data_IF_390223149651
#
_entry.id   IF_390223149651
#
_cell.length_a   1.000
_cell.length_b   1.000
_cell.length_c   1.000
_cell.angle_alpha   90.00
_cell.angle_beta   90.00
_cell.angle_gamma   90.00
#
_symmetry.space_group_name_H-M   'P 1'
#
loop_
_entity.id
_entity.type
_entity.pdbx_description
1 polymer ?
#
# COMPACT_ATOMS: atom_id res chain seq x y z
N UNK A 1 -105.41 23.45 36.86
CA UNK A 1 -104.84 23.62 36.01
C UNK A 1 -104.12 22.28 35.46
N UNK A 2 -104.58 21.36 34.66
CA UNK A 2 -104.52 20.18 34.65
C UNK A 2 -103.54 19.57 33.17
N UNK A 3 -101.86 19.35 32.80
CA UNK A 3 -101.09 19.22 32.22
C UNK A 3 -100.60 17.54 32.42
N UNK A 4 -101.29 16.70 30.79
CA UNK A 4 -100.75 15.44 31.42
C UNK A 4 -99.14 14.67 31.45
N UNK A 5 -99.03 13.54 31.84
CA UNK A 5 -97.39 13.46 31.40
C UNK A 5 -97.31 12.87 30.22
N UNK A 6 -96.07 13.67 29.98
CA UNK A 6 -94.56 12.38 28.86
C UNK A 6 -95.21 10.94 28.02
N UNK A 7 -95.78 10.92 27.39
CA UNK A 7 -95.05 9.58 26.70
C UNK A 7 -93.76 9.45 26.12
N UNK A 8 -93.14 8.24 26.59
CA UNK A 8 -92.13 8.09 26.56
C UNK A 8 -91.97 6.91 24.73
N UNK A 9 -92.04 7.82 23.91
CA UNK A 9 -91.47 7.08 22.54
C UNK A 9 -90.40 5.89 23.04
N UNK A 10 -90.30 4.48 23.13
CA UNK A 10 -89.44 3.53 23.05
C UNK A 10 -89.46 3.60 21.71
N UNK A 11 -88.22 4.20 21.32
CA UNK A 11 -87.31 3.65 19.77
C UNK A 11 -86.72 2.52 19.42
N UNK A 12 -87.32 1.98 18.38
CA UNK A 12 -87.08 0.16 18.02
C UNK A 12 -86.23 -0.10 17.78
N UNK A 13 -84.82 -0.59 18.51
CA UNK A 13 -83.36 -0.89 18.26
C UNK A 13 -83.82 -1.83 17.47
N UNK A 14 -83.47 -1.44 16.02
CA UNK A 14 -83.51 -2.42 14.98
C UNK A 14 -81.82 -3.09 14.93
N UNK A 15 -82.34 -4.68 15.04
CA UNK A 15 -80.81 -5.43 15.19
C UNK A 15 -80.02 -5.16 13.73
N UNK A 16 -78.74 -4.81 13.99
CA UNK A 16 -77.89 -4.86 13.30
C UNK A 16 -77.26 -6.42 12.61
N UNK A 17 -77.77 -6.35 11.62
CA UNK A 17 -77.41 -7.41 10.88
C UNK A 17 -76.29 -7.94 10.82
N UNK A 18 -75.41 -7.92 12.03
CA UNK A 18 -74.17 -8.38 11.62
C UNK A 18 -73.73 -10.06 10.58
N UNK A 19 -73.43 -9.08 9.42
CA UNK A 19 -72.61 -10.07 8.17
C UNK A 19 -71.60 -10.41 8.68
N UNK A 20 -71.71 -11.49 9.54
CA UNK A 20 -70.27 -12.58 9.86
C UNK A 20 -69.71 -12.58 7.99
N UNK A 21 -68.78 -11.84 7.46
CA UNK A 21 -68.07 -12.24 6.33
C UNK A 21 -67.44 -13.87 6.80
N UNK A 22 -68.12 -14.79 6.70
CA UNK A 22 -66.78 -15.50 6.09
C UNK A 22 -65.03 -15.56 6.24
N UNK A 23 -64.76 -15.90 7.17
CA UNK A 23 -63.49 -15.83 6.99
C UNK A 23 -62.63 -16.80 6.24
N UNK A 24 -62.55 -16.98 4.87
CA UNK A 24 -61.89 -17.42 4.12
C UNK A 24 -60.51 -18.10 4.96
N UNK A 25 -60.93 -18.98 5.55
CA UNK A 25 -59.88 -20.17 6.36
C UNK A 25 -59.17 -20.68 5.26
N UNK A 26 -57.75 -20.45 5.45
CA UNK A 26 -55.99 -20.74 4.41
C UNK A 26 -56.48 -22.53 4.61
N UNK A 27 -56.18 -23.03 3.72
CA UNK A 27 -56.11 -24.69 3.97
C UNK A 27 -54.05 -24.56 4.33
N UNK A 28 -54.24 -25.79 4.84
CA UNK A 28 -52.51 -25.74 5.26
C UNK A 28 -52.07 -26.29 3.77
N UNK A 29 -52.62 -26.81 2.84
CA UNK A 29 -52.07 -27.11 1.02
C UNK A 29 -51.14 -25.69 0.77
N UNK A 30 -52.48 -24.59 0.66
CA UNK A 30 -52.29 -23.11 0.15
C UNK A 30 -51.10 -22.48 0.60
N UNK A 31 -50.85 -22.88 1.97
CA UNK A 31 -49.62 -22.10 3.13
C UNK A 31 -48.60 -22.39 2.74
N UNK A 32 -48.89 -24.21 2.32
CA UNK A 32 -47.50 -24.91 2.02
C UNK A 32 -47.25 -24.32 0.42
N UNK A 33 -48.21 -24.43 -0.16
CA UNK A 33 -47.87 -24.21 -1.96
C UNK A 33 -47.23 -22.53 -1.71
N UNK A 34 -47.37 -22.06 -1.16
CA UNK A 34 -46.71 -20.30 -1.20
C UNK A 34 -45.79 -20.19 -0.35
N UNK A 35 -45.24 -21.01 0.60
CA UNK A 35 -43.75 -21.22 1.23
C UNK A 35 -42.72 -21.60 0.23
N UNK A 36 -43.19 -22.80 -0.74
CA UNK A 36 -42.55 -23.43 -1.43
C UNK A 36 -41.85 -22.18 -2.96
N UNK A 37 -42.98 -21.75 -3.52
CA UNK A 37 -42.94 -20.63 -4.59
C UNK A 37 -42.02 -19.89 -4.14
N UNK A 38 -42.31 -18.61 -2.60
CA UNK A 38 -41.86 -18.17 -2.08
C UNK A 38 -40.14 -18.44 -1.84
N UNK A 39 -40.13 -20.08 -1.68
CA UNK A 39 -38.80 -20.24 -1.21
C UNK A 39 -37.30 -20.56 -2.81
N UNK A 40 -38.21 -21.32 -3.78
CA UNK A 40 -37.70 -20.78 -5.26
C UNK A 40 -37.40 -19.51 -5.65
N UNK A 41 -38.28 -18.99 -5.23
CA UNK A 41 -38.03 -17.06 -5.96
C UNK A 41 -36.88 -16.48 -4.84
N UNK A 42 -36.70 -16.78 -4.20
CA UNK A 42 -35.77 -16.08 -2.79
C UNK A 42 -34.54 -16.51 -3.41
N UNK A 43 -34.46 -18.26 -3.79
CA UNK A 43 -32.89 -18.96 -3.80
C UNK A 43 -32.90 -18.34 -5.27
N UNK A 44 -33.29 -17.97 -6.30
CA UNK A 44 -33.23 -17.81 -7.36
C UNK A 44 -32.83 -16.30 -7.88
N UNK A 45 -33.44 -15.48 -6.96
CA UNK A 45 -32.60 -14.20 -6.47
C UNK A 45 -32.01 -13.62 -5.57
N UNK A 46 -31.20 -14.56 -4.77
CA UNK A 46 -29.86 -14.80 -4.25
C UNK A 46 -29.56 -15.02 -4.82
N UNK A 47 -29.22 -15.97 -5.60
CA UNK A 47 -28.11 -16.17 -6.29
C UNK A 47 -27.63 -15.19 -7.67
N UNK A 48 -28.74 -14.59 -8.77
CA UNK A 48 -28.48 -13.95 -9.23
C UNK A 48 -27.72 -12.62 -8.73
N UNK A 49 -28.39 -12.34 -7.31
CA UNK A 49 -27.84 -10.74 -6.48
C UNK A 49 -26.07 -11.55 -6.30
N UNK A 50 -25.49 -12.06 -5.78
CA UNK A 50 -24.26 -12.61 -5.47
C UNK A 50 -23.56 -12.26 -6.62
N UNK A 51 -23.71 -12.87 -7.60
CA UNK A 51 -22.84 -12.30 -9.14
C UNK A 51 -22.73 -10.90 -9.11
N UNK A 52 -24.12 -10.03 -9.19
CA UNK A 52 -23.76 -8.46 -9.01
C UNK A 52 -23.46 -8.00 -7.65
N UNK A 53 -23.52 -8.31 -6.94
CA UNK A 53 -22.60 -8.08 -5.50
C UNK A 53 -21.05 -8.22 -5.81
N UNK A 54 -20.54 -9.29 -5.97
CA UNK A 54 -19.05 -9.78 -6.38
C UNK A 54 -18.49 -8.30 -7.45
N UNK A 55 -19.37 -8.39 -8.32
CA UNK A 55 -18.80 -7.36 -9.66
C UNK A 55 -18.81 -5.89 -8.73
N UNK A 56 -19.93 -5.46 -7.85
CA UNK A 56 -20.01 -4.56 -7.25
C UNK A 56 -18.69 -3.84 -6.48
N UNK A 57 -18.15 -5.44 -5.75
CA UNK A 57 -16.56 -5.15 -4.71
C UNK A 57 -15.77 -5.04 -5.53
N UNK A 58 -15.62 -5.37 -6.92
CA UNK A 58 -14.42 -5.62 -7.47
C UNK A 58 -14.31 -3.66 -8.32
N UNK A 59 -15.55 -3.52 -8.92
CA UNK A 59 -15.52 -2.26 -9.00
C UNK A 59 -15.27 -0.96 -7.73
N UNK A 60 -15.52 -1.65 -6.72
CA UNK A 60 -15.69 -0.35 -5.67
C UNK A 60 -13.98 -0.49 -5.21
N UNK A 61 -13.32 -1.56 -5.24
CA UNK A 61 -11.72 -1.71 -4.83
C UNK A 61 -10.85 -1.38 -5.82
N UNK A 62 -11.18 -1.50 -6.93
CA UNK A 62 -10.49 -0.64 -8.33
C UNK A 62 -10.74 0.61 -8.12
N UNK A 63 -11.44 1.47 -7.56
CA UNK A 63 -11.66 3.04 -7.27
C UNK A 63 -11.07 3.61 -6.36
N UNK A 64 -11.21 2.58 -5.09
CA UNK A 64 -10.17 2.65 -4.06
C UNK A 64 -8.61 2.36 -4.03
N UNK A 65 -8.38 1.91 -4.97
CA UNK A 65 -7.00 1.23 -5.42
C UNK A 65 -6.54 2.83 -6.36
N UNK A 66 -7.33 2.61 -6.98
CA UNK A 66 -7.24 4.48 -8.00
C UNK A 66 -6.96 5.57 -7.23
N UNK A 67 -7.77 5.65 -6.30
CA UNK A 67 -7.46 6.57 -5.36
C UNK A 67 -5.98 6.40 -4.67
N UNK A 68 -6.04 5.79 -4.20
CA UNK A 68 -4.85 5.24 -3.40
C UNK A 68 -3.73 5.57 -4.02
N UNK A 69 -3.88 4.96 -5.75
CA UNK A 69 -2.18 5.33 -6.26
C UNK A 69 -2.33 6.64 -6.86
N UNK A 70 -3.39 7.92 -6.78
CA UNK A 70 -3.36 9.11 -7.16
C UNK A 70 -2.42 9.81 -5.92
N UNK A 71 -2.45 9.20 -5.09
CA UNK A 71 -2.36 10.06 -3.50
C UNK A 71 -0.85 9.53 -3.70
N UNK A 72 -0.26 8.22 -3.99
CA UNK A 72 0.99 8.04 -3.58
C UNK A 72 1.67 8.46 -4.72
N UNK A 73 1.31 8.41 -6.01
CA UNK A 73 1.92 8.64 -6.95
C UNK A 73 2.33 10.76 -6.97
N UNK A 74 1.84 11.26 -6.41
CA UNK A 74 1.96 12.75 -6.06
C UNK A 74 3.16 12.91 -4.90
N UNK A 75 2.90 12.11 -4.54
CA UNK A 75 4.26 11.50 -3.05
C UNK A 75 5.50 10.78 -3.83
N UNK A 76 5.25 10.29 -5.03
CA UNK A 76 6.36 9.44 -5.70
C UNK A 76 7.13 10.16 -6.95
N UNK A 77 6.21 10.81 -7.85
CA UNK A 77 7.03 11.65 -8.45
C UNK A 77 7.28 13.22 -7.76
N UNK A 78 7.42 13.20 -6.41
CA UNK A 78 7.94 14.62 -5.99
C UNK A 78 9.79 14.31 -5.59
N UNK A 79 9.52 13.19 -5.64
CA UNK A 79 10.98 12.57 -5.28
C UNK A 79 11.81 13.23 -6.56
N UNK A 80 11.52 12.66 -7.90
CA UNK A 80 12.13 13.21 -8.79
C UNK A 80 12.81 14.58 -8.84
N UNK A 81 12.21 16.01 -8.48
CA UNK A 81 12.40 17.15 -8.59
C UNK A 81 13.38 17.60 -7.16
N UNK A 82 13.23 16.85 -5.67
CA UNK A 82 13.58 16.39 -4.91
C UNK A 82 15.20 16.95 -4.36
N UNK A 83 15.39 17.89 -3.80
CA UNK A 83 16.52 18.75 -3.64
C UNK A 83 17.18 18.15 -2.08
N UNK A 84 18.40 17.59 -2.25
CA UNK A 84 19.14 16.78 -1.39
C UNK A 84 19.96 17.47 -0.65
N UNK A 85 19.96 18.26 0.78
CA UNK A 85 20.80 18.94 1.13
C UNK A 85 22.47 17.89 1.45
N UNK A 86 23.35 17.96 0.84
CA UNK A 86 24.38 17.43 1.40
C UNK A 86 25.61 17.99 1.62
N UNK A 87 26.07 18.11 2.77
CA UNK A 87 27.44 18.96 3.65
C UNK A 87 28.74 17.36 3.23
N UNK A 88 29.47 18.26 1.92
CA UNK A 88 30.39 17.57 1.89
C UNK A 88 31.38 17.71 2.74
N UNK A 89 32.23 16.71 3.27
CA UNK A 89 33.26 16.79 4.41
C UNK A 89 34.31 17.61 3.41
N UNK A 90 35.39 18.08 3.79
CA UNK A 90 36.36 18.93 3.49
C UNK A 90 37.54 17.99 3.45
N UNK A 91 38.09 17.18 2.10
CA UNK A 91 38.67 16.23 2.56
C UNK A 91 40.15 16.34 2.56
N UNK A 92 41.12 15.89 3.94
CA UNK A 92 42.14 16.07 4.02
C UNK A 92 42.96 15.83 2.76
N UNK A 93 44.35 16.16 2.35
CA UNK A 93 44.97 15.14 1.48
C UNK A 93 45.35 13.95 1.94
N UNK A 94 45.59 13.29 1.11
CA UNK A 94 45.96 11.40 1.14
C UNK A 94 47.24 11.52 1.76
N UNK A 95 46.95 11.02 3.59
CA UNK A 95 48.40 10.51 3.84
C UNK A 95 48.48 9.05 4.24
N UNK A 96 49.00 8.22 3.04
CA UNK A 96 49.56 7.29 3.37
C UNK A 96 48.54 5.61 3.49
N UNK A 97 47.59 5.59 3.15
CA UNK A 97 47.54 4.21 2.98
C UNK A 97 46.05 4.23 2.19
N UNK A 98 45.66 2.78 1.26
CA UNK A 98 44.12 2.54 0.50
C UNK A 98 43.34 2.60 1.83
N UNK A 99 42.38 3.21 1.43
CA UNK A 99 41.08 3.16 2.86
C UNK A 99 40.49 1.50 2.26
N UNK A 100 39.67 1.18 3.22
CA UNK A 100 39.16 -0.21 3.58
C UNK A 100 37.88 -0.35 2.73
N UNK A 101 37.44 0.95 2.36
CA UNK A 101 35.93 1.48 1.22
C UNK A 101 36.62 2.10 0.25
N UNK A 102 35.97 1.97 -1.22
CA UNK A 102 36.51 2.96 -2.38
C UNK A 102 35.77 4.18 -1.91
N UNK A 103 36.77 5.33 -1.96
CA UNK A 103 36.19 6.30 -1.60
C UNK A 103 35.24 7.12 -3.53
N UNK A 104 34.03 7.01 -3.22
CA UNK A 104 33.65 7.59 -4.18
C UNK A 104 34.00 9.26 -4.61
N UNK A 105 35.24 9.21 -4.95
CA UNK A 105 36.03 10.62 -5.05
C UNK A 105 35.59 10.98 -6.55
N UNK A 106 34.92 12.66 -6.08
CA UNK A 106 34.46 13.33 -7.16
C UNK A 106 35.69 13.57 -8.30
N UNK A 107 35.32 12.37 -9.80
CA UNK A 107 36.16 12.96 -10.54
C UNK A 107 36.24 14.43 -11.33
N UNK A 108 37.09 14.88 -12.04
CA UNK A 108 37.52 15.60 -12.77
C UNK A 108 37.25 15.69 -14.03
N UNK A 109 36.95 15.78 -15.53
CA UNK A 109 36.52 15.76 -16.60
C UNK A 109 36.86 16.42 -17.54
N UNK A 110 37.27 16.28 -18.63
CA UNK A 110 37.77 16.88 -19.58
C UNK A 110 36.51 17.28 -20.87
N UNK A 111 35.63 18.31 -20.14
CA UNK A 111 34.55 18.56 -20.98
C UNK A 111 34.79 18.94 -22.72
N UNK A 112 35.02 18.77 -23.07
CA UNK A 112 35.34 18.70 -24.76
C UNK A 112 34.40 18.95 -25.65
N UNK A 113 32.97 19.20 -25.53
CA UNK A 113 31.65 19.44 -25.95
C UNK A 113 30.88 20.45 -25.29
N UNK A 114 31.29 20.85 -24.05
CA UNK A 114 30.73 22.11 -23.38
C UNK A 114 29.77 21.86 -23.11
N UNK A 115 29.07 20.48 -22.47
CA UNK A 115 27.99 20.37 -21.83
C UNK A 115 27.93 20.16 -20.70
N UNK A 116 28.80 19.87 -19.93
CA UNK A 116 29.13 19.51 -18.46
C UNK A 116 28.78 18.52 -17.78
N UNK A 117 28.60 17.58 -18.90
CA UNK A 117 28.62 16.03 -18.35
C UNK A 117 29.87 14.79 -19.05
N UNK A 118 29.84 14.09 -18.25
CA UNK A 118 31.24 13.03 -19.00
C UNK A 118 30.50 12.29 -19.92
N UNK A 119 30.83 12.19 -21.24
CA UNK A 119 30.68 11.58 -22.79
C UNK A 119 31.47 10.59 -22.43
N UNK A 120 31.03 9.46 -23.23
CA UNK A 120 31.87 8.11 -23.37
C UNK A 120 32.91 8.71 -24.67
N UNK A 121 34.33 8.67 -23.91
CA UNK A 121 35.51 9.08 -24.94
C UNK A 121 36.16 9.93 -24.13
N UNK A 122 35.70 11.05 -23.15
CA UNK A 122 36.21 12.17 -22.43
C UNK A 122 37.09 11.62 -21.65
N UNK A 123 38.42 12.40 -21.40
CA UNK A 123 38.93 11.95 -20.24
C UNK A 123 38.60 12.27 -18.77
N UNK A 124 39.20 11.46 -17.88
CA UNK A 124 39.38 12.48 -16.83
C UNK A 124 40.14 11.64 -15.85
N UNK A 125 40.55 12.11 -14.63
CA UNK A 125 41.24 12.00 -13.53
C UNK A 125 40.78 10.79 -12.85
N UNK A 126 41.04 9.82 -13.08
CA UNK A 126 40.87 8.54 -12.12
C UNK A 126 41.65 9.10 -10.64
N UNK A 127 41.00 9.61 -9.75
CA UNK A 127 41.80 9.65 -8.42
C UNK A 127 41.54 8.58 -7.36
N UNK A 128 40.93 7.62 -7.68
CA UNK A 128 40.94 6.01 -6.46
C UNK A 128 41.57 5.13 -7.66
N UNK A 129 41.74 5.11 -9.03
CA UNK A 129 42.55 4.04 -9.80
C UNK A 129 41.72 2.85 -10.10
N UNK A 130 40.47 3.64 -10.42
CA UNK A 130 39.44 2.06 -10.94
C UNK A 130 39.26 1.84 -11.82
N UNK A 131 39.61 2.71 -12.63
CA UNK A 131 39.38 3.18 -14.61
C UNK A 131 37.86 2.91 -14.69
N UNK A 132 37.69 3.40 -13.99
CA UNK A 132 35.98 4.35 -14.74
C UNK A 132 35.80 5.34 -13.62
N UNK A 133 34.80 6.67 -14.73
CA UNK A 133 34.65 7.94 -13.85
C UNK A 133 33.80 7.78 -13.26
N UNK A 134 34.38 8.25 -11.68
CA UNK A 134 33.45 8.59 -10.51
C UNK A 134 32.64 10.03 -10.34
N UNK A 135 31.34 10.23 -10.83
CA UNK A 135 30.83 11.55 -10.67
C UNK A 135 30.44 11.79 -9.31
N UNK A 136 30.65 11.26 -8.26
CA UNK A 136 30.98 11.49 -6.60
C UNK A 136 29.18 11.85 -6.53
N UNK A 137 29.05 12.86 -6.54
CA UNK A 137 27.37 13.34 -6.44
C UNK A 137 26.35 12.76 -6.86
N UNK A 138 26.39 12.49 -8.09
CA UNK A 138 25.19 11.78 -9.02
C UNK A 138 24.71 10.30 -7.83
N UNK A 139 25.72 9.41 -7.67
CA UNK A 139 25.57 8.13 -6.95
C UNK A 139 25.44 8.50 -5.60
N UNK A 140 25.71 9.76 -4.79
CA UNK A 140 25.84 10.41 -3.38
C UNK A 140 23.76 10.86 -3.81
N UNK A 141 23.80 11.18 -4.85
CA UNK A 141 22.08 11.43 -4.52
C UNK A 141 21.12 10.34 -5.08
N UNK A 142 21.68 9.54 -5.63
CA UNK A 142 20.87 8.09 -5.69
C UNK A 142 20.76 7.43 -4.65
N UNK A 143 21.81 7.24 -3.61
CA UNK A 143 21.54 6.32 -2.20
C UNK A 143 20.80 7.39 -1.07
N UNK A 144 20.88 8.72 -1.20
CA UNK A 144 20.38 9.28 -0.42
C UNK A 144 18.75 9.41 -0.45
N UNK A 145 18.86 9.39 -1.61
CA UNK A 145 16.90 9.46 -2.56
C UNK A 145 15.84 8.42 -2.37
N UNK A 146 17.22 7.00 -2.25
CA UNK A 146 16.68 5.73 -1.68
C UNK A 146 16.57 5.79 -0.57
N UNK A 147 17.19 6.14 0.81
CA UNK A 147 16.95 6.11 2.13
C UNK A 147 15.90 7.27 2.47
N UNK A 148 15.68 8.38 1.80
CA UNK A 148 14.50 9.36 1.93
C UNK A 148 13.35 8.46 1.78
N UNK A 149 13.06 8.07 0.50
CA UNK A 149 11.42 7.23 -0.17
C UNK A 149 11.54 5.90 1.01
N UNK A 150 12.48 4.87 1.75
CA UNK A 150 12.23 4.17 2.25
C UNK A 150 11.84 4.26 4.05
N UNK A 151 12.01 5.96 3.90
CA UNK A 151 11.74 6.88 5.62
C UNK A 151 10.44 7.68 5.57
N UNK A 152 10.15 7.90 4.21
CA UNK A 152 8.94 8.69 3.86
C UNK A 152 7.42 8.65 3.01
N UNK A 153 8.19 6.49 2.55
CA UNK A 153 7.20 5.92 1.85
C UNK A 153 7.39 4.56 2.95
N UNK A 154 7.52 4.25 3.94
CA UNK A 154 7.67 2.79 4.61
C UNK A 154 6.38 2.25 3.91
N UNK A 155 7.11 0.55 3.42
CA UNK A 155 6.39 -0.95 3.60
C UNK A 155 6.21 -2.09 4.64
N UNK A 156 7.16 -1.52 5.76
CA UNK A 156 6.88 -2.50 6.70
C UNK A 156 7.72 -1.66 7.88
N UNK A 157 7.34 -2.62 8.69
CA UNK A 157 7.93 -2.02 10.31
C UNK A 157 9.29 -1.94 10.61
N UNK A 158 10.23 -2.62 9.33
CA UNK A 158 11.66 -2.32 9.66
C UNK A 158 12.22 -1.07 9.59
N UNK A 159 11.80 -0.07 8.05
CA UNK A 159 11.77 0.94 8.22
C UNK A 159 11.73 2.00 8.95
N UNK A 160 10.23 1.82 9.67
CA UNK A 160 10.54 2.88 10.72
C UNK A 160 11.12 2.26 11.57
N UNK A 161 11.20 1.10 12.58
CA UNK A 161 12.33 0.77 13.66
C UNK A 161 13.54 0.96 13.05
N UNK A 162 14.04 0.99 11.99
CA UNK A 162 15.81 0.98 11.52
C UNK A 162 16.33 2.59 11.75
N UNK A 163 17.57 2.66 11.27
CA UNK A 163 18.43 4.20 11.64
C UNK A 163 18.50 3.92 9.74
N UNK A 164 18.68 5.47 9.87
CA UNK A 164 19.09 6.12 8.56
C UNK A 164 20.15 5.34 7.65
N UNK A 165 20.88 4.95 6.64
CA UNK A 165 21.20 4.17 6.07
C UNK A 165 22.62 4.59 6.33
N UNK A 166 23.63 4.07 6.79
CA UNK A 166 25.03 4.42 7.01
C UNK A 166 25.67 4.76 5.60
N UNK A 167 25.45 5.69 4.78
CA UNK A 167 25.98 5.98 3.56
C UNK A 167 26.82 7.07 3.66
N UNK A 168 28.13 7.00 2.84
CA UNK A 168 29.39 8.02 2.70
C UNK A 168 28.43 9.50 2.06
N UNK A 169 28.64 11.00 2.67
CA UNK A 169 29.67 10.80 3.60
C UNK A 169 29.26 10.66 5.51
N UNK A 170 28.16 11.05 5.80
CA UNK A 170 27.39 10.06 7.02
C UNK A 170 25.82 9.55 6.83
N UNK A 171 25.30 9.62 7.93
CA UNK A 171 23.77 9.50 7.43
C UNK A 171 22.80 10.37 7.20
N UNK A 172 21.87 10.43 6.71
CA UNK A 172 20.86 11.17 6.01
C UNK A 172 19.75 11.75 8.19
N UNK A 173 20.28 12.98 7.79
CA UNK A 173 19.08 13.36 9.39
C UNK A 173 17.77 12.82 8.94
N UNK A 174 16.98 12.25 10.41
CA UNK A 174 15.84 11.64 10.01
C UNK A 174 14.79 13.01 9.51
N UNK A 175 13.81 12.10 8.68
CA UNK A 175 12.73 13.53 8.40
C UNK A 175 11.85 13.64 9.07
N UNK A 176 10.85 14.56 9.46
CA UNK A 176 9.74 14.79 10.69
C UNK A 176 8.66 13.75 10.03
N UNK A 177 8.64 14.19 8.75
CA UNK A 177 7.88 12.89 8.32
C UNK A 177 7.46 11.17 9.06
N UNK A 178 9.26 10.68 8.94
CA UNK A 178 9.26 9.67 9.55
C UNK A 178 9.12 9.29 11.03
N UNK A 179 9.64 10.56 11.97
CA UNK A 179 9.37 10.66 13.42
C UNK A 179 7.89 11.07 13.50
N UNK A 180 6.52 11.23 12.65
CA UNK A 180 5.77 11.58 12.78
C UNK A 180 4.76 10.27 12.88
N UNK A 181 5.32 9.61 11.44
CA UNK A 181 4.75 7.63 11.70
C UNK A 181 5.36 6.82 13.08
N UNK A 182 6.35 6.65 13.19
CA UNK A 182 6.79 6.48 14.97
C UNK A 182 5.95 6.75 15.97
N UNK A 183 5.38 8.06 16.00
CA UNK A 183 4.98 8.28 17.06
C UNK A 183 3.31 8.15 16.72
N UNK A 184 2.78 8.34 15.52
CA UNK A 184 1.51 7.69 15.57
C UNK A 184 1.51 6.06 15.66
N UNK A 185 2.26 4.99 15.82
CA UNK A 185 2.62 3.79 15.84
C UNK A 185 2.54 3.76 17.18
N UNK A 186 3.66 4.66 17.86
CA UNK A 186 3.95 4.48 19.95
C UNK A 186 2.10 5.18 19.91
N UNK A 187 1.39 6.03 19.75
CA UNK A 187 0.41 6.14 20.05
C UNK A 187 -0.55 4.92 20.01
N UNK A 188 -0.71 4.68 18.73
CA UNK A 188 -1.50 3.44 18.33
C UNK A 188 -1.65 2.19 19.29
N UNK A 189 -0.76 2.10 19.83
CA UNK A 189 0.20 0.41 20.09
C UNK A 189 0.07 0.95 21.56
N UNK A 190 0.24 1.73 22.13
CA UNK A 190 0.13 2.33 24.02
C UNK A 190 -1.63 2.41 24.25
N UNK A 191 -2.23 2.79 22.74
CA UNK A 191 -3.76 2.63 23.10
C UNK A 191 -4.23 1.48 23.19
N UNK A 192 -3.79 0.55 22.35
CA UNK A 192 -4.40 -1.11 22.32
C UNK A 192 -3.71 -1.80 23.28
N UNK A 193 -2.45 -1.70 24.31
CA UNK A 193 -1.54 -2.68 24.59
C UNK A 193 -1.44 -1.98 26.06
N UNK A 194 -1.63 -0.50 26.27
CA UNK A 194 -1.15 0.28 27.69
C UNK A 194 -0.01 1.04 27.43
N UNK A 195 -0.01 1.70 27.96
CA UNK A 195 0.76 2.97 28.19
C UNK A 195 2.47 2.95 28.46
N UNK A 196 2.74 1.38 28.92
CA UNK A 196 4.46 0.83 28.63
C UNK A 196 4.99 -0.20 27.29
N UNK A 197 3.39 0.05 26.48
CA UNK A 197 3.72 -0.93 26.01
C UNK A 197 5.20 0.11 24.18
N UNK A 198 5.70 -0.88 23.76
CA UNK A 198 6.38 -0.03 22.52
C UNK A 198 6.09 -1.04 21.18
N UNK A 199 5.69 0.42 20.40
CA UNK A 199 5.71 -0.17 18.79
C UNK A 199 6.31 -1.20 18.29
N UNK A 200 7.89 -0.99 18.80
CA UNK A 200 9.22 -1.71 18.07
C UNK A 200 9.00 -3.10 18.74
N UNK A 201 8.30 -3.83 19.54
CA UNK A 201 8.22 -4.86 20.36
C UNK A 201 7.50 -5.92 19.08
N UNK A 202 7.59 -6.59 18.31
CA UNK A 202 7.30 -7.53 17.53
C UNK A 202 5.84 -8.59 18.12
N UNK A 203 5.49 -8.37 19.33
CA UNK A 203 4.24 -8.95 20.15
C UNK A 203 3.37 -8.01 20.23
N UNK A 204 3.78 -6.96 20.17
CA UNK A 204 2.54 -5.53 19.92
C UNK A 204 2.18 -5.62 18.51
N UNK A 205 3.35 -4.81 17.49
CA UNK A 205 2.80 -4.70 16.46
C UNK A 205 3.66 -6.33 15.35
N UNK A 206 2.43 -6.53 14.90
CA UNK A 206 3.15 -8.17 13.94
C UNK A 206 3.12 -7.83 12.61
N UNK A 207 3.73 -8.68 12.40
CA UNK A 207 4.57 -8.81 10.76
C UNK A 207 3.08 -8.88 9.52
N UNK A 208 2.38 -9.19 10.43
CA UNK A 208 0.77 -9.61 9.84
C UNK A 208 0.16 -8.12 9.24
N UNK A 209 -0.11 -7.87 7.79
CA UNK A 209 -0.48 -7.08 7.21
C UNK A 209 -0.04 -5.28 7.12
N UNK A 210 1.40 -5.76 7.57
CA UNK A 210 2.24 -4.46 7.43
C UNK A 210 2.66 -3.05 6.71
N UNK A 211 2.26 -4.27 5.09
CA UNK A 211 2.25 -3.75 4.24
C UNK A 211 1.05 -2.19 4.16
N UNK A 212 -0.23 -2.80 4.89
CA UNK A 212 -1.09 -1.80 4.24
C UNK A 212 -1.15 -0.94 5.84
N UNK A 213 -0.47 -1.33 7.45
CA UNK A 213 -0.95 -0.24 7.53
C UNK A 213 0.37 0.30 7.73
N UNK A 214 1.08 0.66 6.93
CA UNK A 214 2.38 1.58 6.54
C UNK A 214 1.85 1.63 5.39
N UNK A 215 0.56 1.63 4.70
CA UNK A 215 -0.15 2.42 4.09
C UNK A 215 -1.12 3.39 4.26
N UNK A 216 -1.55 3.06 5.65
CA UNK A 216 -2.46 3.58 6.39
C UNK A 216 -1.58 4.86 6.83
N UNK A 217 -0.54 4.61 7.64
CA UNK A 217 0.38 5.88 8.05
C UNK A 217 0.49 7.08 7.33
N UNK A 218 0.95 6.23 6.04
CA UNK A 218 1.13 7.53 5.21
C UNK A 218 -0.02 8.06 4.38
N UNK A 219 -1.21 7.63 4.24
CA UNK A 219 -2.30 7.72 3.58
C UNK A 219 -2.66 9.03 4.45
N UNK A 220 -2.73 9.03 6.02
CA UNK A 220 -2.95 9.55 7.12
C UNK A 220 -2.28 10.62 7.55
N UNK A 221 -0.80 10.90 6.50
CA UNK A 221 -0.06 11.93 6.84
C UNK A 221 -0.34 13.09 5.43
N UNK A 222 -0.48 12.46 4.30
CA UNK A 222 -1.21 13.20 3.42
C UNK A 222 -2.42 14.15 4.14
N UNK A 223 -2.17 15.71 3.37
CA UNK A 223 -2.75 16.58 2.81
C UNK A 223 -2.98 17.19 2.04
N UNK A 224 -4.51 17.14 0.93
CA UNK A 224 -4.70 17.50 0.17
C UNK A 224 -5.66 19.11 0.48
N UNK A 225 -5.11 20.13 0.24
CA UNK A 225 -5.93 21.03 0.56
C UNK A 225 -6.18 21.38 2.58
N UNK A 226 -7.42 21.13 2.00
CA UNK A 226 -8.20 21.19 3.74
C UNK A 226 -8.10 19.79 4.49
N UNK A 227 -8.70 19.03 3.29
CA UNK A 227 -8.52 17.48 4.01
C UNK A 227 -7.32 16.67 4.18
N UNK A 228 -7.40 15.48 4.72
CA UNK A 228 -6.66 14.48 4.82
C UNK A 228 -7.16 13.42 4.44
N UNK A 229 -5.34 12.90 3.75
CA UNK A 229 -5.80 11.78 2.78
C UNK A 229 -6.58 10.67 3.18
N UNK A 230 -6.85 10.24 4.66
CA UNK A 230 -7.54 9.38 5.13
C UNK A 230 -8.99 9.76 5.17
N UNK A 231 -9.24 11.19 4.90
CA UNK A 231 -10.67 11.51 4.67
C UNK A 231 -11.86 11.29 3.60
N UNK A 232 -11.11 10.54 2.26
CA UNK A 232 -11.63 10.30 1.22
C UNK A 232 -12.63 8.63 1.85
N UNK A 233 -11.73 7.81 2.68
CA UNK A 233 -12.55 6.67 3.21
C UNK A 233 -13.40 6.43 3.88
N UNK A 234 -14.34 5.62 3.98
CA UNK A 234 -15.46 5.92 5.11
C UNK A 234 -15.50 4.55 6.15
N UNK A 235 -15.52 5.15 7.46
CA UNK A 235 -15.10 4.58 8.92
C UNK A 235 -15.53 2.83 8.33
N UNK A 236 -16.62 2.45 7.71
CA UNK A 236 -16.33 0.70 7.39
C UNK A 236 -14.83 0.34 6.42
N UNK A 237 -14.28 1.26 6.04
CA UNK A 237 -12.91 0.99 5.14
C UNK A 237 -12.27 1.10 6.12
N UNK A 238 -12.08 1.35 7.37
CA UNK A 238 -10.93 1.07 8.11
C UNK A 238 -11.06 0.25 9.44
N UNK A 239 -10.39 -0.37 9.36
CA UNK A 239 -10.23 -1.35 10.44
C UNK A 239 -8.82 -2.02 11.16
N UNK A 240 -8.60 -2.66 12.04
CA UNK A 240 -7.44 -3.76 12.47
C UNK A 240 -7.59 -5.09 12.90
N UNK A 241 -7.51 -5.46 11.56
CA UNK A 241 -7.48 -7.02 11.10
C UNK A 241 -6.79 -8.04 12.01
N UNK A 242 -6.12 -7.77 12.38
CA UNK A 242 -5.03 -9.05 12.92
C UNK A 242 -4.89 -8.27 14.83
N UNK A 243 -5.61 -7.49 15.42
CA UNK A 243 -6.11 -6.81 16.33
C UNK A 243 -4.63 -6.03 16.86
N UNK A 244 -3.64 -5.55 16.32
CA UNK A 244 -2.47 -5.58 17.15
C UNK A 244 -2.49 -3.78 17.05
N UNK A 245 -3.47 -3.21 16.92
CA UNK A 245 -3.60 -1.78 17.57
C UNK A 245 -3.93 -0.76 16.24
N UNK A 246 -2.88 -1.48 14.79
CA UNK A 246 -2.78 -0.64 13.90
C UNK A 246 -4.07 -0.70 12.84
N UNK A 247 -3.93 0.20 12.21
CA UNK A 247 -4.91 0.38 11.24
C UNK A 247 -4.85 -0.22 9.87
N UNK A 248 -5.70 -0.67 8.93
CA UNK A 248 -5.50 -1.36 7.56
C UNK A 248 -6.20 -0.26 6.81
N UNK A 249 -6.34 -0.39 5.80
CA UNK A 249 -7.29 0.55 4.56
C UNK A 249 -7.97 -0.92 4.07
N UNK A 250 -9.61 -1.24 4.07
CA UNK A 250 -9.75 -2.41 3.82
C UNK A 250 -10.41 -2.39 2.68
N UNK A 251 -10.66 -3.58 1.34
CA UNK A 251 -11.27 -3.26 0.60
C UNK A 251 -12.81 -3.44 0.65
N UNK A 252 -13.34 -4.26 -0.62
CA UNK A 252 -14.68 -4.54 -0.42
C UNK A 252 -14.85 -5.44 0.03
N UNK A 253 -14.35 -6.71 0.29
CA UNK A 253 -14.13 -7.53 1.00
C UNK A 253 -13.96 -7.82 2.56
N UNK A 254 -13.60 -6.16 3.15
CA UNK A 254 -12.97 -6.49 4.03
C UNK A 254 -11.76 -6.60 4.87
N UNK A 255 -10.85 -7.04 3.22
CA UNK A 255 -9.00 -7.46 3.21
C UNK A 255 -8.95 -6.26 3.70
N UNK A 256 -7.28 -6.47 4.15
CA UNK A 256 -6.64 -5.17 3.62
C UNK A 256 -6.29 -4.63 2.21
N UNK A 257 -6.10 -3.84 2.17
CA UNK A 257 -4.91 -3.18 1.08
C UNK A 257 -3.48 -3.14 1.43
N UNK A 258 -3.01 -3.81 0.59
CA UNK A 258 -1.25 -3.68 1.00
C UNK A 258 -0.65 -2.82 -0.04
N UNK A 259 0.40 -2.42 0.52
CA UNK A 259 1.42 -1.61 -0.23
C UNK A 259 2.92 -2.10 -0.29
N UNK A 260 3.52 -2.11 -1.58
CA UNK A 260 5.16 -2.33 -1.81
C UNK A 260 5.67 -1.11 -2.13
N UNK A 261 6.91 -0.73 -1.65
CA UNK A 261 7.30 0.31 -2.19
C UNK A 261 8.31 0.10 -3.65
N UNK A 262 9.09 -1.15 -3.57
CA UNK A 262 9.81 -1.60 -4.53
C UNK A 262 9.38 -2.79 -5.10
N UNK A 263 8.56 -2.85 -5.82
CA UNK A 263 8.10 -4.50 -6.79
C UNK A 263 9.15 -4.20 -7.64
N UNK A 264 10.37 -4.61 -7.63
CA UNK A 264 11.20 -4.96 -8.73
C UNK A 264 11.04 -6.09 -9.41
N UNK A 265 9.86 -7.36 -9.09
CA UNK A 265 9.83 -8.54 -9.69
C UNK A 265 8.26 -8.17 -10.07
N UNK A 266 7.41 -6.95 -9.99
CA UNK A 266 6.18 -6.88 -10.76
C UNK A 266 6.00 -6.99 -12.21
N UNK A 267 5.70 -7.38 -13.02
CA UNK A 267 5.97 -7.41 -14.33
C UNK A 267 4.15 -6.64 -15.30
N UNK A 268 4.41 -5.35 -15.71
CA UNK A 268 2.80 -5.15 -16.51
C UNK A 268 3.69 -4.07 -17.63
N UNK A 269 2.49 -3.94 -17.91
CA UNK A 269 2.70 -2.97 -19.15
C UNK A 269 3.29 -1.61 -18.59
N UNK A 270 2.77 -1.18 -17.74
CA UNK A 270 3.35 0.60 -16.92
C UNK A 270 5.10 0.50 -16.53
N UNK A 271 4.87 -1.44 -16.08
CA UNK A 271 6.58 -1.61 -15.25
C UNK A 271 6.97 -2.73 -15.86
N UNK A 272 7.54 -2.55 -17.49
CA UNK A 272 8.22 -3.48 -17.98
C UNK A 272 9.13 -3.41 -17.25
N UNK A 273 9.66 -4.74 -17.08
CA UNK A 273 11.11 -5.30 -16.03
C UNK A 273 12.43 -5.43 -17.27
N UNK A 274 12.62 -4.61 -17.96
CA UNK A 274 13.57 -3.96 -19.03
C UNK A 274 13.82 -2.58 -18.96
N UNK A 275 15.16 -2.29 -18.70
CA UNK A 275 16.07 -1.36 -18.65
C UNK A 275 15.72 -0.45 -20.20
N UNK A 276 16.23 -0.69 -20.86
CA UNK A 276 16.00 -0.41 -22.07
C UNK A 276 14.32 0.04 -22.66
N UNK A 277 13.65 -0.53 -21.82
CA UNK A 277 11.88 -0.21 -22.54
C UNK A 277 11.81 1.29 -21.50
N UNK A 278 11.72 0.69 -20.34
CA UNK A 278 11.56 1.62 -18.88
C UNK A 278 13.20 2.15 -18.16
N UNK A 279 13.75 3.14 -18.41
CA UNK A 279 15.08 3.06 -17.31
C UNK A 279 14.42 4.00 -16.36
N UNK A 280 15.45 3.60 -15.45
CA UNK A 280 15.46 4.09 -13.66
C UNK A 280 15.18 5.98 -13.90
N UNK A 281 14.36 5.84 -13.45
CA UNK A 281 13.57 7.61 -13.46
C UNK A 281 14.40 8.76 -12.36
N UNK A 282 14.61 7.68 -11.32
CA UNK A 282 15.45 8.13 -10.27
C UNK A 282 16.98 7.68 -10.45
N UNK A 283 17.58 7.15 -11.26
CA UNK A 283 18.84 7.26 -11.78
C UNK A 283 19.20 7.60 -13.64
N UNK A 284 19.18 8.95 -13.56
CA UNK A 284 19.48 9.71 -14.79
C UNK A 284 20.58 9.90 -15.58
N UNK A 285 21.64 9.02 -14.94
CA UNK A 285 23.18 9.33 -15.00
C UNK A 285 23.66 7.54 -14.88
N UNK A 286 22.33 6.94 -14.58
CA UNK A 286 23.64 5.16 -14.71
C UNK A 286 24.22 4.92 -13.92
N UNK A 287 24.32 5.77 -13.04
CA UNK A 287 25.31 5.47 -11.38
C UNK A 287 24.94 4.41 -11.16
N UNK A 288 24.21 3.73 -10.68
CA UNK A 288 23.79 1.82 -10.39
C UNK A 288 23.92 1.34 -11.83
N UNK A 289 25.33 0.50 -12.12
CA UNK A 289 25.96 -0.13 -13.50
C UNK A 289 24.80 -1.08 -13.93
N UNK A 290 23.75 -2.31 -12.98
CA UNK A 290 22.84 -2.81 -12.87
C UNK A 290 21.91 -2.13 -14.31
N UNK A 291 21.36 -3.40 -14.96
CA UNK A 291 20.34 -2.83 -15.50
C UNK A 291 18.78 -2.47 -15.26
N UNK A 292 18.91 -1.27 -14.63
CA UNK A 292 18.43 -0.80 -13.71
C UNK A 292 16.47 -0.26 -14.31
N UNK A 293 15.89 -0.43 -13.80
CA UNK A 293 14.34 -0.16 -15.08
C UNK A 293 13.51 0.99 -13.73
N UNK A 294 12.37 1.64 -14.75
CA UNK A 294 11.42 2.32 -13.94
C UNK A 294 10.72 1.49 -12.53
N UNK A 295 10.58 2.02 -11.27
CA UNK A 295 9.52 1.17 -10.64
C UNK A 295 8.50 2.29 -10.38
N UNK A 296 7.08 1.62 -10.20
CA UNK A 296 6.61 2.17 -10.00
C UNK A 296 5.38 1.13 -8.06
N UNK A 297 5.26 1.99 -7.22
CA UNK A 297 4.80 1.22 -5.99
C UNK A 297 3.53 0.36 -6.38
N UNK A 298 3.53 -0.50 -5.94
CA UNK A 298 2.23 -1.41 -5.90
C UNK A 298 1.41 -1.47 -4.88
N UNK A 299 0.52 -1.31 -5.17
CA UNK A 299 -0.97 -1.21 -4.59
C UNK A 299 -2.14 -2.45 -4.83
N UNK A 300 -2.25 -3.34 -4.02
CA UNK A 300 -2.73 -4.29 -4.24
C UNK A 300 -3.76 -4.45 -3.29
N UNK A 301 -4.76 -5.43 -3.69
CA UNK A 301 -5.66 -6.15 -2.79
C UNK A 301 -5.91 -7.54 -3.48
N UNK A 302 -6.09 -8.76 -2.62
CA UNK A 302 -6.47 -9.99 -2.59
C UNK A 302 -7.37 -10.63 -3.68
N UNK A 303 -8.53 -9.41 -3.47
CA UNK A 303 -9.84 -9.69 -4.47
C UNK A 303 -10.73 -10.67 -3.82
N UNK A 304 -11.88 -11.52 -4.53
CA UNK A 304 -12.80 -12.55 -3.99
C UNK A 304 -12.46 -13.47 -3.26
N UNK A 305 -10.78 -14.10 -3.32
CA UNK A 305 -9.89 -15.15 -3.22
C UNK A 305 -9.59 -15.22 -1.68
N UNK A 306 -9.18 -14.03 -1.69
CA UNK A 306 -8.23 -13.43 0.06
C UNK A 306 -6.80 -13.55 0.00
N UNK A 307 -6.41 -13.65 -1.36
CA UNK A 307 -5.09 -14.54 -1.10
C UNK A 307 -4.11 -13.75 -1.95
N UNK A 308 -2.73 -13.21 -1.80
CA UNK A 308 -1.89 -12.32 -2.18
C UNK A 308 -1.22 -13.13 -3.56
N UNK A 309 -0.28 -14.03 -2.98
CA UNK A 309 0.55 -14.72 -4.03
C UNK A 309 1.70 -13.47 -4.45
N UNK A 310 2.26 -12.76 -3.83
CA UNK A 310 3.04 -11.78 -4.11
C UNK A 310 4.06 -11.70 -2.79
N UNK A 311 5.65 -12.05 -3.55
CA UNK A 311 6.81 -12.40 -3.34
C UNK A 311 6.92 -11.08 -2.31
N UNK A 312 6.44 -10.16 -1.03
CA UNK A 312 6.93 -9.57 0.38
C UNK A 312 8.49 -9.33 0.92
N UNK A 313 8.77 -10.85 1.45
CA UNK A 313 9.73 -11.28 1.78
C UNK A 313 10.31 -12.34 1.24
N UNK A 314 11.56 -13.18 2.12
CA UNK A 314 11.86 -14.44 1.39
C UNK A 314 11.50 -15.16 2.07
N UNK A 315 10.55 -16.36 1.28
CA UNK A 315 10.54 -17.67 1.89
C UNK A 315 10.76 -18.42 2.57
N UNK A 316 11.63 -18.43 2.69
CA UNK A 316 12.91 -19.03 4.63
C UNK A 316 12.78 -18.40 5.65
N UNK A 317 12.15 -17.33 6.05
CA UNK A 317 12.11 -16.65 6.92
C UNK A 317 13.05 -15.53 7.51
N UNK A 318 13.67 -14.67 6.77
CA UNK A 318 14.30 -13.82 7.09
C UNK A 318 13.84 -11.99 6.73
N UNK A 319 13.20 -11.39 7.08
CA UNK A 319 12.40 -10.24 7.03
C UNK A 319 13.30 -9.27 6.29
N UNK A 320 13.15 -8.80 5.05
CA UNK A 320 14.43 -7.46 4.46
C UNK A 320 14.36 -6.45 5.16
N UNK A 321 15.45 -6.23 5.76
CA UNK A 321 15.89 -4.91 6.18
C UNK A 321 16.54 -3.72 5.01
N UNK A 322 15.86 -3.13 4.24
CA UNK A 322 15.93 -2.32 3.13
C UNK A 322 17.55 -1.70 3.75
N UNK A 323 17.48 -0.89 4.93
CA UNK A 323 18.76 0.08 4.98
C UNK A 323 20.04 -0.69 5.87
N UNK A 324 19.78 -2.28 5.42
CA UNK A 324 21.25 -3.16 5.70
C UNK A 324 21.44 -3.90 4.56
N UNK A 325 20.57 -3.93 3.22
CA UNK A 325 20.93 -4.68 2.29
C UNK A 325 22.64 -3.79 1.67
N UNK A 326 23.12 -4.54 0.69
CA UNK A 326 24.25 -4.36 0.05
C UNK A 326 23.84 -4.11 -1.42
N UNK A 327 23.94 -3.45 -2.17
CA UNK A 327 24.07 -1.58 -1.28
C UNK A 327 23.07 -1.30 -0.18
N UNK A 328 23.17 -0.42 0.62
CA UNK A 328 22.00 -0.11 1.46
C UNK A 328 20.96 0.61 1.07
N UNK A 329 19.65 0.42 0.97
CA UNK A 329 18.19 0.88 0.19
C UNK A 329 18.35 0.51 -0.99
N UNK A 330 18.64 -1.16 -1.64
CA UNK A 330 18.53 -1.69 -2.14
C UNK A 330 17.12 -1.56 -3.23
N UNK A 331 16.53 -1.17 -4.20
CA UNK A 331 15.40 -1.58 -4.74
C UNK A 331 15.39 -2.70 -5.63
N UNK A 332 16.25 -3.23 -5.93
CA UNK A 332 16.69 -4.22 -6.32
C UNK A 332 17.35 -5.41 -6.01
N UNK A 333 17.07 -5.80 -4.74
CA UNK A 333 17.38 -6.87 -3.73
C UNK A 333 16.53 -8.31 -4.10
N UNK A 334 17.28 -9.39 -4.27
CA UNK A 334 16.82 -10.73 -4.43
C UNK A 334 16.60 -11.26 -3.94
N UNK A 335 15.58 -11.78 -3.74
CA UNK A 335 15.78 -12.60 -2.51
C UNK A 335 16.05 -14.23 -2.65
N UNK A 336 16.32 -14.93 -1.67
CA UNK A 336 16.98 -16.27 -1.92
C UNK A 336 15.93 -17.21 -2.63
N UNK A 337 16.50 -17.75 -3.98
CA UNK A 337 15.95 -17.85 -4.89
C UNK A 337 15.84 -17.40 -6.28
N UNK A 338 16.58 -16.38 -6.46
CA UNK A 338 16.42 -15.62 -7.49
C UNK A 338 15.84 -14.69 -7.81
N UNK A 339 14.19 -14.41 -7.37
CA UNK A 339 13.31 -13.81 -7.00
C UNK A 339 13.21 -12.64 -6.72
N UNK A 340 13.15 -11.79 -7.76
CA UNK A 340 12.99 -10.16 -7.22
C UNK A 340 11.40 -10.14 -6.50
N UNK A 341 11.67 -9.26 -5.61
CA UNK A 341 10.44 -8.87 -4.65
C UNK A 341 9.40 -7.82 -5.24
N UNK A 342 8.18 -8.72 -4.53
CA UNK A 342 7.17 -8.25 -5.85
C UNK A 342 6.40 -9.01 -6.78
N UNK A 343 7.31 -10.08 -7.33
CA UNK A 343 7.58 -11.68 -8.21
C UNK A 343 5.67 -12.02 -7.67
N UNK A 344 5.13 -12.08 -8.79
CA UNK A 344 3.55 -13.09 -8.72
C UNK A 344 4.31 -14.29 -8.94
N UNK A 345 3.69 -15.47 -7.39
CA UNK A 345 4.56 -16.12 -7.16
C UNK A 345 3.54 -17.27 -6.85
N UNK A 346 3.28 -18.67 -6.31
CA UNK A 346 2.94 -19.60 -5.30
C UNK A 346 4.03 -19.26 -3.90
N UNK A 347 3.39 -18.00 -2.84
CA UNK A 347 4.38 -17.96 -2.31
C UNK A 347 4.27 -18.06 -0.69
N UNK A 348 2.86 -19.33 -0.67
CA UNK A 348 3.12 -20.07 0.20
C UNK A 348 3.84 -21.77 0.09
N UNK A 349 3.81 -21.78 -0.96
CA UNK A 349 4.43 -22.68 -1.79
C UNK A 349 3.36 -24.25 -1.64
N UNK A 350 2.06 -23.87 -1.45
CA UNK A 350 0.55 -24.41 -1.76
C UNK A 350 0.16 -25.32 -3.12
N UNK A 351 0.85 -24.85 -4.04
CA UNK A 351 0.79 -25.37 -5.45
C UNK A 351 -0.49 -24.70 -6.02
N UNK A 352 -1.36 -23.85 -5.25
CA UNK A 352 -2.23 -22.81 -6.69
C UNK A 352 -1.78 -21.56 -6.65
N UNK A 353 -2.62 -20.75 -7.92
CA UNK A 353 -1.95 -19.73 -8.13
C UNK A 353 -3.22 -18.83 -7.76
N UNK A 354 -2.86 -18.04 -6.85
CA UNK A 354 -4.04 -17.09 -6.23
C UNK A 354 -3.64 -15.76 -6.38
N UNK A 355 -2.45 -15.09 -7.06
CA UNK A 355 -2.21 -14.35 -7.82
C UNK A 355 -3.40 -13.44 -9.16
N UNK A 356 -4.33 -14.20 -9.68
CA UNK A 356 -4.92 -14.28 -10.88
C UNK A 356 -6.18 -13.23 -10.94
N UNK A 357 -6.67 -13.26 -9.88
CA UNK A 357 -8.00 -11.94 -9.30
C UNK A 357 -7.66 -11.11 -8.75
N UNK A 358 -6.45 -10.58 -7.94
CA UNK A 358 -5.60 -9.83 -7.57
C UNK A 358 -6.06 -8.39 -7.96
N UNK A 359 -6.54 -7.57 -7.22
CA UNK A 359 -6.76 -6.17 -7.93
C UNK A 359 -4.95 -5.24 -7.75
N UNK A 360 -4.76 -4.96 -8.43
CA UNK A 360 -3.52 -4.13 -8.46
C UNK A 360 -3.67 -2.67 -9.50
N UNK A 361 -2.98 -1.65 -8.92
CA UNK A 361 -2.45 -0.53 -9.82
C UNK A 361 -2.14 -0.21 -11.02
N UNK A 362 -1.53 -1.59 -11.30
CA UNK A 362 -1.12 -2.19 -12.18
C UNK A 362 -1.64 -2.45 -13.44
N UNK A 363 -2.74 -3.19 -12.89
CA UNK A 363 -3.66 -3.54 -13.89
C UNK A 363 -5.25 -3.09 -13.70
N UNK A 364 -5.61 -1.86 -13.85
CA UNK A 364 -6.53 -1.13 -13.65
C UNK A 364 -7.37 -0.94 -14.82
N UNK A 365 -6.32 -0.47 -15.87
CA UNK A 365 -7.56 -0.46 -17.30
C UNK A 365 -7.30 -1.93 -17.86
N UNK A 366 -6.60 -2.80 -17.24
CA UNK A 366 -6.89 -4.60 -18.19
C UNK A 366 -8.16 -5.03 -17.15
N UNK A 367 -9.37 -5.09 -18.05
CA UNK A 367 -10.21 -5.47 -17.62
C UNK A 367 -11.30 -6.48 -18.89
#
# INVERSE_FOLDING_TARGET
MIYPPAAFRTRAMRPRLALYGRRASFTLVELMVVISIIGVLASAVMMAMYGVMEQAKVVRTKAQIAKLHELIMVKWQSYNARTLRVTLPQMPQPSSGPPRRWPVIPETFVDGNGNGKWDTGETYTDQNGNGVYDSGTARIRLDRLRDLMRMELPDRISDLAGTPAALWPGAMPAPSLWLSYRRRADVAIKAKHGATASWTDPTKWTDSHRGAECLYLIISSIREGDQRGIDFFKDSEIGDIDDDGMLEILDAWGQPIEFLRWPAGYDSEVQPLDANIAADSFDPHHVDTRATYRLIPLIYSSGPDRRYDILIDDPGGTPIFYNLTDPPNDPYVPSPGSSWIGTRMDSDMNGEINYTDNITNHLLDES
#
